data_IF_802555589154
#
_entry.id   IF_802555589154
#
_cell.length_a   1.000
_cell.length_b   1.000
_cell.length_c   1.000
_cell.angle_alpha   90.00
_cell.angle_beta   90.00
_cell.angle_gamma   90.00
#
_symmetry.space_group_name_H-M   'P 1'
#
loop_
_entity.id
_entity.type
_entity.pdbx_description
1 polymer ?
#
# COMPACT_ATOMS: atom_id res chain seq x y z
N UNK A 1 26.91 13.51 -21.79
CA UNK A 1 25.70 14.25 -21.13
C UNK A 1 24.34 13.44 -21.09
N UNK A 2 24.35 12.93 -20.25
CA UNK A 2 22.36 12.45 -20.38
C UNK A 2 22.05 12.98 -19.44
N UNK A 3 20.79 13.84 -20.74
CA UNK A 3 20.08 14.64 -20.41
C UNK A 3 18.63 13.92 -19.89
N UNK A 4 18.57 14.20 -18.57
CA UNK A 4 17.47 13.54 -17.57
C UNK A 4 16.36 14.34 -17.73
N UNK A 5 15.82 13.78 -19.30
CA UNK A 5 13.96 14.14 -19.44
C UNK A 5 13.23 14.39 -18.03
N UNK A 6 13.12 16.24 -17.92
CA UNK A 6 12.14 16.21 -17.12
C UNK A 6 10.99 15.29 -16.89
N UNK A 7 11.07 14.52 -16.02
CA UNK A 7 9.90 13.22 -15.92
C UNK A 7 8.64 13.99 -15.55
N UNK A 8 7.66 14.48 -15.86
CA UNK A 8 6.36 14.78 -15.74
C UNK A 8 5.60 14.37 -14.25
N UNK A 9 4.77 15.33 -13.91
CA UNK A 9 4.07 14.47 -12.24
C UNK A 9 3.89 13.70 -12.75
N UNK A 10 3.49 12.42 -12.02
CA UNK A 10 2.97 11.09 -12.13
C UNK A 10 1.89 11.62 -12.09
N UNK A 11 0.78 10.69 -12.89
CA UNK A 11 -0.49 10.94 -12.40
C UNK A 11 -0.95 10.52 -10.97
N UNK A 12 -2.48 10.85 -10.97
CA UNK A 12 -2.80 10.33 -9.68
C UNK A 12 -3.43 8.20 -9.59
N UNK A 13 -2.66 7.90 -9.01
CA UNK A 13 -2.30 6.05 -9.08
C UNK A 13 -2.89 5.65 -7.36
N UNK A 14 -3.94 5.25 -7.98
CA UNK A 14 -4.60 3.94 -6.29
C UNK A 14 -4.05 2.90 -5.81
N UNK A 15 -3.09 2.80 -5.46
CA UNK A 15 -2.00 1.62 -4.95
C UNK A 15 -2.82 0.60 -4.10
N UNK A 16 -3.42 -0.62 -4.95
CA UNK A 16 -4.18 -2.01 -4.02
C UNK A 16 -3.11 -2.42 -4.02
N UNK A 17 -3.15 -3.34 -2.42
CA UNK A 17 -2.04 -3.84 -2.24
C UNK A 17 -2.83 -4.83 -1.06
N UNK A 18 -2.63 -6.54 -0.83
CA UNK A 18 -2.86 -7.21 0.00
C UNK A 18 -1.72 -6.71 1.12
N UNK A 19 -1.97 -6.90 2.30
CA UNK A 19 -1.08 -6.31 3.41
C UNK A 19 0.44 -7.36 3.42
N UNK A 20 1.69 -7.03 3.79
CA UNK A 20 2.91 -7.06 3.94
C UNK A 20 3.29 -8.07 1.87
N UNK A 21 2.68 -7.24 0.81
CA UNK A 21 2.88 -7.91 -0.09
C UNK A 21 4.27 -6.49 -0.95
N UNK A 22 4.94 -5.94 -0.05
CA UNK A 22 6.29 -4.92 -0.51
C UNK A 22 5.93 -3.90 -0.92
N UNK A 23 4.07 -3.50 -0.30
CA UNK A 23 4.18 -2.00 -0.54
C UNK A 23 4.60 -1.05 -0.10
N UNK A 24 5.30 -0.40 0.70
CA UNK A 24 6.50 0.00 1.49
C UNK A 24 7.96 0.09 0.19
N UNK A 25 8.43 -1.05 -0.17
CA UNK A 25 9.42 -1.13 -1.18
C UNK A 25 8.91 -0.60 -2.43
N UNK A 26 8.00 -0.55 -3.01
CA UNK A 26 7.13 0.23 -4.02
C UNK A 26 7.03 1.59 -4.07
N UNK A 27 6.56 2.17 -2.45
CA UNK A 27 6.52 3.70 -2.57
C UNK A 27 8.01 4.13 -2.50
N UNK A 28 8.90 3.31 -1.57
CA UNK A 28 10.35 3.71 -1.97
C UNK A 28 11.06 3.95 -2.80
N UNK A 29 10.69 3.02 -4.22
CA UNK A 29 11.32 2.83 -5.98
C UNK A 29 10.51 4.12 -6.47
N UNK A 30 9.26 4.56 -5.87
CA UNK A 30 8.28 5.72 -6.54
C UNK A 30 8.55 6.85 -6.54
N UNK A 31 9.41 6.82 -5.08
CA UNK A 31 9.84 7.99 -4.60
C UNK A 31 11.35 8.09 -5.11
N UNK A 32 11.88 7.57 -5.33
CA UNK A 32 13.19 7.79 -5.82
C UNK A 32 13.54 7.86 -7.05
N UNK A 33 12.00 7.26 -7.91
CA UNK A 33 12.25 7.15 -9.29
C UNK A 33 11.43 8.82 -9.95
N UNK A 34 10.70 9.73 -8.98
CA UNK A 34 9.98 10.84 -9.26
C UNK A 34 10.77 11.73 -8.27
N UNK A 35 11.26 11.53 -7.16
CA UNK A 35 11.70 12.71 -6.44
C UNK A 35 10.60 13.23 -5.81
N UNK A 36 10.63 14.73 -5.68
CA UNK A 36 9.93 15.56 -5.25
C UNK A 36 8.35 15.54 -5.37
N UNK A 37 8.35 15.25 -6.71
CA UNK A 37 7.22 14.57 -7.32
C UNK A 37 5.83 13.88 -6.44
N UNK A 38 6.77 13.07 -6.27
CA UNK A 38 5.95 11.85 -5.33
C UNK A 38 5.14 12.35 -4.03
N UNK A 39 3.89 12.55 -4.16
CA UNK A 39 3.21 12.42 -2.94
C UNK A 39 2.36 11.08 -2.83
N UNK A 40 2.18 11.13 -1.06
CA UNK A 40 1.94 9.85 -0.86
C UNK A 40 0.94 9.95 0.06
N UNK A 41 -0.35 9.58 0.20
CA UNK A 41 -1.51 9.49 0.94
C UNK A 41 -1.61 7.91 1.40
N UNK A 42 -0.69 7.60 3.06
CA UNK A 42 -0.84 5.96 3.40
C UNK A 42 -2.65 5.30 3.73
N UNK A 43 -3.56 5.80 3.81
CA UNK A 43 -4.36 5.53 3.85
C UNK A 43 -4.93 5.60 5.94
N UNK A 44 -3.93 4.67 5.82
CA UNK A 44 -4.53 4.05 7.85
C UNK A 44 -3.65 4.80 8.72
N UNK A 45 -4.50 5.53 9.67
CA UNK A 45 -3.67 5.67 10.47
C UNK A 45 -2.61 7.09 10.83
N UNK A 46 -2.31 7.91 9.48
CA UNK A 46 -1.01 8.66 9.47
C UNK A 46 -2.18 9.58 9.45
N UNK A 47 -1.19 11.11 10.23
CA UNK A 47 -2.35 12.14 10.40
C UNK A 47 -2.05 13.29 9.51
N UNK A 48 -1.39 13.17 8.00
CA UNK A 48 -1.60 13.67 6.84
C UNK A 48 -3.23 13.18 5.66
N UNK A 49 -3.56 11.80 6.41
CA UNK A 49 -4.18 10.63 5.97
C UNK A 49 -5.40 11.33 5.40
N UNK A 50 -6.47 11.37 4.44
CA UNK A 50 -7.97 11.50 4.39
C UNK A 50 -8.71 10.50 5.10
N UNK A 51 -7.97 9.05 5.22
CA UNK A 51 -8.92 7.95 5.29
C UNK A 51 -10.08 7.50 4.01
N UNK A 52 -9.80 8.05 2.93
CA UNK A 52 -10.66 8.14 1.70
C UNK A 52 -9.73 7.87 0.26
N UNK A 53 -10.56 6.77 -0.33
CA UNK A 53 -10.31 6.72 -1.81
C UNK A 53 -11.16 6.83 -2.81
N UNK A 54 -10.99 7.64 -3.76
CA UNK A 54 -9.88 8.14 -3.98
C UNK A 54 -9.54 9.47 -3.10
N UNK A 55 -8.26 9.53 -2.64
CA UNK A 55 -7.72 10.80 -1.85
C UNK A 55 -8.17 12.00 -2.29
N UNK A 56 -9.23 12.73 -1.03
CA UNK A 56 -9.82 13.82 -1.37
C UNK A 56 -8.81 14.88 -1.44
N UNK A 57 -7.67 14.77 -1.81
CA UNK A 57 -6.55 15.90 -2.03
C UNK A 57 -5.72 15.32 -3.38
N UNK A 58 -6.23 14.40 -4.05
CA UNK A 58 -5.79 13.78 -5.08
C UNK A 58 -4.88 14.94 -6.23
N UNK A 59 -5.49 16.26 -6.18
CA UNK A 59 -4.72 17.30 -7.06
C UNK A 59 -3.15 17.17 -6.43
N UNK A 60 -3.11 17.04 -4.99
CA UNK A 60 -1.45 17.42 -4.44
C UNK A 60 -1.49 16.05 -4.17
N UNK A 61 -2.17 14.56 -3.48
CA UNK A 61 -1.46 13.80 -3.81
C UNK A 61 -0.92 12.89 -5.29
N UNK A 62 -0.39 12.40 -5.19
CA UNK A 62 -0.45 11.30 -6.38
C UNK A 62 -0.62 9.74 -6.35
N UNK A 63 -0.22 9.46 -5.54
CA UNK A 63 -0.90 8.16 -5.09
C UNK A 63 -1.21 7.69 -3.61
N UNK A 64 -2.04 7.11 -3.83
CA UNK A 64 -2.44 6.37 -2.56
C UNK A 64 -2.82 4.83 -2.31
N UNK A 65 -2.63 4.94 -0.89
CA UNK A 65 -2.34 3.48 -0.61
C UNK A 65 -3.77 2.76 -0.15
N UNK A 66 -4.48 1.23 -0.58
CA UNK A 66 -5.42 0.83 0.23
C UNK A 66 -5.27 -0.53 0.13
N UNK A 67 -5.65 -1.36 1.05
CA UNK A 67 -5.79 -2.58 1.09
C UNK A 67 -7.44 -3.13 0.56
N UNK A 68 -8.15 -2.33 0.23
CA UNK A 68 -9.82 -2.76 -0.25
C UNK A 68 -10.48 -4.08 0.83
N UNK A 69 -10.24 -3.65 2.24
CA UNK A 69 -10.70 -4.56 2.94
C UNK A 69 -12.40 -4.30 2.90
N UNK A 70 -12.73 -3.26 2.99
CA UNK A 70 -14.34 -2.80 3.06
C UNK A 70 -15.33 -3.15 1.38
N UNK A 71 -13.92 -3.11 0.23
CA UNK A 71 -14.30 -3.42 -1.02
C UNK A 71 -14.99 -2.02 -1.75
N UNK A 72 -14.30 -0.35 -0.96
CA UNK A 72 -14.54 0.87 -1.23
C UNK A 72 -14.06 1.29 -2.10
N UNK A 73 -12.77 0.64 -2.54
CA UNK A 73 -12.45 1.04 -3.72
C UNK A 73 -12.87 1.09 -5.05
N UNK A 74 -13.04 1.82 -5.43
CA UNK A 74 -13.52 2.20 -6.90
C UNK A 74 -13.43 1.26 -7.58
N UNK A 75 -14.08 0.45 -8.80
CA UNK A 75 -13.84 -0.06 -9.68
C UNK A 75 -14.63 0.82 -10.95
N UNK A 76 -13.68 1.34 -11.76
CA UNK A 76 -14.14 1.99 -12.49
C UNK A 76 -12.94 2.73 -13.86
N UNK A 77 -13.38 2.84 -14.73
CA UNK A 77 -12.61 3.55 -15.66
C UNK A 77 -11.90 4.88 -15.70
N UNK A 78 -11.95 5.79 -14.62
CA UNK A 78 -11.93 7.03 -14.52
C UNK A 78 -10.48 7.08 -13.55
N UNK A 79 -10.18 6.08 -13.21
CA UNK A 79 -9.22 5.91 -12.14
C UNK A 79 -8.05 5.01 -12.64
N UNK A 80 -6.56 5.19 -12.24
CA UNK A 80 -4.84 4.21 -12.84
C UNK A 80 -5.17 3.23 -11.36
N UNK A 81 -5.37 2.34 -11.91
CA UNK A 81 -4.62 1.14 -10.76
C UNK A 81 -3.09 1.12 -10.47
N UNK A 82 -2.55 0.61 -9.63
CA UNK A 82 -1.43 -0.20 -9.21
C UNK A 82 -1.55 -1.02 -8.67
N UNK A 83 -2.03 -2.66 -8.48
CA UNK A 83 -2.41 -3.63 -7.98
C UNK A 83 -1.27 -4.36 -7.73
N UNK A 84 -0.41 -4.73 -6.23
CA UNK A 84 0.56 -5.78 -5.99
C UNK A 84 -0.14 -6.81 -5.01
N UNK A 85 0.24 -7.87 -5.38
CA UNK A 85 0.38 -8.91 -4.89
C UNK A 85 1.09 -9.46 -4.60
N UNK A 86 1.34 -10.77 -3.39
CA UNK A 86 2.02 -11.46 -3.53
C UNK A 86 1.86 -12.64 -3.52
N UNK A 87 2.84 -14.22 -2.99
CA UNK A 87 1.80 -15.31 -2.48
C UNK A 87 1.11 -15.58 -1.88
N UNK A 88 0.19 -16.07 -1.35
CA UNK A 88 -0.65 -16.38 -0.01
C UNK A 88 0.40 -16.84 1.44
N UNK A 89 0.85 -17.58 1.34
CA UNK A 89 1.20 -18.40 2.52
C UNK A 89 2.85 -17.31 2.76
N UNK A 90 3.15 -16.47 1.92
CA UNK A 90 4.74 -15.92 2.76
C UNK A 90 3.67 -14.33 2.82
N UNK A 91 2.45 -14.14 2.44
CA UNK A 91 2.09 -12.86 2.93
C UNK A 91 1.67 -13.49 4.25
N UNK A 92 0.96 -14.22 4.51
CA UNK A 92 0.11 -14.70 6.00
C UNK A 92 1.67 -14.86 7.09
N UNK A 93 2.94 -15.45 6.57
CA UNK A 93 4.13 -15.58 7.83
C UNK A 93 4.27 -14.18 7.48
N UNK A 94 4.79 -13.19 6.71
CA UNK A 94 5.33 -11.99 6.87
C UNK A 94 4.41 -11.01 7.81
N UNK A 95 2.61 -11.26 8.09
CA UNK A 95 2.42 -10.51 8.78
C UNK A 95 1.78 -11.20 10.15
N UNK A 96 2.54 -12.79 10.42
CA UNK A 96 2.20 -13.24 11.49
C UNK A 96 3.74 -13.00 12.17
N UNK A 97 4.62 -12.50 11.24
CA UNK A 97 5.82 -12.20 12.33
C UNK A 97 5.80 -10.34 12.88
N UNK A 98 5.13 -9.51 12.02
CA UNK A 98 4.60 -8.26 12.70
C UNK A 98 4.06 -8.19 13.59
N UNK A 99 2.81 -9.29 13.75
CA UNK A 99 1.80 -9.40 15.52
C UNK A 99 2.73 -10.39 16.48
N UNK A 100 4.06 -11.03 16.40
CA UNK A 100 4.79 -11.20 17.17
C UNK A 100 5.95 -9.91 17.29
N UNK A 101 6.03 -9.15 16.61
CA UNK A 101 7.28 -7.96 17.09
C UNK A 101 6.02 -7.40 18.28
N UNK A 102 4.86 -7.08 17.93
CA UNK A 102 3.61 -6.73 18.32
C UNK A 102 3.49 -7.08 19.46
N UNK A 103 3.86 -8.41 20.18
CA UNK A 103 3.60 -8.82 21.54
C UNK A 103 2.70 -10.20 21.41
N UNK A 104 2.72 -10.97 20.14
CA UNK A 104 2.63 -11.77 20.22
C UNK A 104 2.96 -13.11 20.13
N UNK A 105 1.85 -14.17 20.50
CA UNK A 105 2.63 -15.34 21.09
C UNK A 105 2.63 -16.42 19.65
N UNK A 106 4.23 -16.84 20.00
CA UNK A 106 5.32 -17.44 19.21
C UNK A 106 4.77 -18.72 19.62
N UNK A 107 3.51 -19.79 18.63
CA UNK A 107 3.00 -21.00 19.18
C UNK A 107 2.25 -21.39 18.11
N UNK A 108 1.96 -22.40 17.94
CA UNK A 108 1.36 -23.40 16.96
C UNK A 108 -0.30 -22.77 16.99
N UNK A 109 -0.93 -23.11 17.94
CA UNK A 109 -2.59 -22.21 18.46
C UNK A 109 -2.60 -20.77 17.57
N UNK A 110 -1.56 -20.02 18.52
CA UNK A 110 -1.19 -18.69 18.48
C UNK A 110 -1.13 -18.11 16.59
N UNK A 111 -0.69 -19.24 16.32
CA UNK A 111 -0.23 -18.81 14.18
C UNK A 111 -1.74 -19.21 13.81
N UNK A 112 -2.35 -20.62 13.89
CA UNK A 112 -3.82 -21.06 13.34
C UNK A 112 -4.68 -20.23 13.78
N UNK A 113 -5.01 -19.46 14.44
CA UNK A 113 -6.03 -18.51 15.10
C UNK A 113 -5.60 -17.25 14.34
N UNK A 114 -4.51 -17.01 14.15
CA UNK A 114 -3.85 -15.75 13.32
C UNK A 114 -4.51 -16.20 11.81
N UNK A 115 -3.68 -16.88 11.37
CA UNK A 115 -4.25 -17.25 9.78
C UNK A 115 -5.75 -17.60 9.82
N UNK A 116 -6.22 -18.13 10.05
CA UNK A 116 -7.86 -17.92 10.48
C UNK A 116 -8.75 -16.80 10.35
N UNK A 117 -7.56 -15.63 11.13
CA UNK A 117 -8.49 -14.66 11.33
C UNK A 117 -8.62 -13.49 10.26
N UNK A 118 -7.39 -13.88 8.75
CA UNK A 118 -6.92 -13.37 7.67
C UNK A 118 -8.12 -13.54 6.45
N UNK A 119 -8.73 -14.41 7.00
CA UNK A 119 -10.16 -14.73 5.74
C UNK A 119 -11.13 -15.10 6.50
#
# INVERSE_FOLDING_TARGET
MMFLRSRGHPPYVIGVSWPRSGHHLLARLLRLYYGPSFTYCGFYGQTECCGQVPCTRAGAIRYSKNHDFDGAVPQDGAHRYLIQTRAFAPSVVSNFELYLREGGSDDAPSFARFASAQF
#
